data_IF_562015844871
#
_entry.id   IF_562015844871
#
_cell.length_a   1.000
_cell.length_b   1.000
_cell.length_c   1.000
_cell.angle_alpha   90.00
_cell.angle_beta   90.00
_cell.angle_gamma   90.00
#
_symmetry.space_group_name_H-M   'P 1'
#
loop_
_entity.id
_entity.type
_entity.pdbx_description
1 polymer ?
#
# COMPACT_ATOMS: atom_id res chain seq x y z
N UNK A 1 12.19 -0.70 -30.29
CA UNK A 1 12.26 0.69 -30.84
C UNK A 1 13.18 1.69 -29.52
N UNK A 2 14.40 1.68 -29.65
CA UNK A 2 14.97 2.37 -28.68
C UNK A 2 13.81 3.68 -28.47
N UNK A 3 13.46 4.34 -27.30
CA UNK A 3 12.46 4.93 -26.34
C UNK A 3 13.34 6.34 -27.12
N UNK A 4 12.64 7.72 -27.57
CA UNK A 4 13.17 8.94 -28.21
C UNK A 4 12.27 9.98 -27.08
N UNK A 5 13.12 11.21 -26.39
CA UNK A 5 12.35 12.09 -25.70
C UNK A 5 13.32 12.51 -24.63
N UNK A 6 12.62 12.81 -23.59
CA UNK A 6 13.28 13.34 -22.38
C UNK A 6 12.73 12.20 -20.73
N UNK A 7 13.38 12.22 -20.19
CA UNK A 7 12.84 11.24 -18.85
C UNK A 7 12.04 12.06 -17.90
N UNK A 8 10.86 12.23 -17.47
CA UNK A 8 10.50 12.89 -16.83
C UNK A 8 10.67 12.52 -15.04
N UNK A 9 11.18 13.15 -14.83
CA UNK A 9 11.57 12.42 -12.89
C UNK A 9 10.90 13.63 -12.02
N UNK A 10 9.88 13.34 -10.68
CA UNK A 10 10.04 13.66 -10.13
C UNK A 10 10.70 13.78 -8.34
N UNK A 11 11.72 14.89 -8.20
CA UNK A 11 13.13 14.53 -7.42
C UNK A 11 12.13 15.25 -6.04
N UNK A 12 12.57 14.63 -5.17
CA UNK A 12 12.66 14.84 -3.84
C UNK A 12 13.28 16.08 -3.31
N UNK A 13 12.76 16.84 -2.90
CA UNK A 13 13.83 18.28 -2.36
C UNK A 13 13.64 18.47 -1.10
N UNK A 14 13.14 18.43 -0.61
CA UNK A 14 13.38 18.70 1.25
C UNK A 14 12.34 17.52 2.08
N UNK A 15 12.67 17.60 2.84
CA UNK A 15 11.50 16.94 4.09
C UNK A 15 10.75 17.75 5.04
N UNK A 16 9.21 17.03 4.36
CA UNK A 16 8.20 17.45 5.58
C UNK A 16 8.26 17.90 6.87
N UNK A 17 7.86 18.66 7.44
CA UNK A 17 7.39 19.47 8.05
C UNK A 17 6.29 18.74 9.11
N UNK A 18 5.14 19.15 8.27
CA UNK A 18 4.43 18.27 8.60
C UNK A 18 3.61 17.24 7.44
N UNK A 19 2.22 17.85 6.64
CA UNK A 19 1.45 17.17 5.72
C UNK A 19 2.61 17.25 4.37
N UNK A 20 2.93 16.10 3.82
CA UNK A 20 3.34 15.93 2.19
C UNK A 20 2.58 17.14 1.63
N UNK A 21 3.44 18.09 0.75
CA UNK A 21 2.73 18.45 -0.07
C UNK A 21 3.64 19.04 -1.32
N UNK A 22 3.14 19.39 -2.66
CA UNK A 22 3.56 19.51 -3.88
C UNK A 22 5.08 20.15 -3.78
N UNK A 23 5.27 21.21 -2.73
CA UNK A 23 6.54 21.72 -2.42
C UNK A 23 7.41 21.05 -1.70
N UNK A 24 7.61 19.99 -1.63
CA UNK A 24 8.58 18.90 -1.36
C UNK A 24 9.00 18.43 -2.32
N UNK A 25 8.64 18.42 -3.67
CA UNK A 25 8.95 18.18 -4.95
C UNK A 25 9.41 19.03 -6.10
N UNK A 26 10.05 18.17 -6.96
CA UNK A 26 10.28 18.78 -7.78
C UNK A 26 10.14 18.39 -9.71
N UNK A 27 9.25 18.52 -10.19
CA UNK A 27 9.22 17.81 -11.82
C UNK A 27 10.73 18.48 -12.31
N UNK A 28 11.37 17.05 -12.89
CA UNK A 28 12.38 17.97 -13.59
C UNK A 28 12.87 16.91 -15.34
N UNK A 29 13.17 17.71 -16.38
CA UNK A 29 13.17 16.66 -17.60
C UNK A 29 14.53 16.67 -17.93
N UNK A 30 15.24 15.21 -18.24
CA UNK A 30 16.76 15.02 -17.99
C UNK A 30 16.37 14.34 -19.58
N UNK A 31 17.94 13.95 -19.69
CA UNK A 31 18.12 13.00 -21.07
C UNK A 31 17.60 11.45 -20.37
N UNK A 32 17.04 10.36 -21.90
CA UNK A 32 16.99 9.14 -21.69
C UNK A 32 18.33 8.18 -21.01
N UNK A 33 17.73 8.17 -19.81
CA UNK A 33 19.21 7.03 -19.53
C UNK A 33 19.83 5.84 -20.14
N UNK A 34 21.12 5.49 -20.53
CA UNK A 34 21.54 4.30 -21.20
C UNK A 34 21.66 3.07 -20.35
N UNK A 35 21.04 1.70 -20.73
CA UNK A 35 21.53 0.87 -19.96
C UNK A 35 23.50 0.34 -20.49
N UNK A 36 23.70 0.58 -19.21
CA UNK A 36 25.30 -0.28 -18.95
C UNK A 36 25.24 -1.85 -19.55
N UNK A 37 26.18 -2.61 -19.86
CA UNK A 37 26.82 -3.96 -19.42
C UNK A 37 25.89 -4.28 -18.49
N UNK A 38 25.24 -5.95 -18.62
CA UNK A 38 24.45 -6.36 -17.75
C UNK A 38 23.11 -5.12 -16.79
N UNK A 39 22.75 -4.58 -17.64
CA UNK A 39 21.44 -3.92 -16.81
C UNK A 39 20.26 -4.07 -17.98
N UNK A 40 19.22 -3.67 -17.84
CA UNK A 40 17.90 -3.27 -18.49
C UNK A 40 17.26 -1.86 -18.37
N UNK A 41 17.34 -1.01 -19.37
CA UNK A 41 16.29 -0.02 -19.70
C UNK A 41 15.01 -0.36 -19.78
N UNK A 42 13.96 0.23 -18.77
CA UNK A 42 12.72 0.09 -18.83
C UNK A 42 11.80 0.90 -18.55
N UNK A 43 10.77 1.48 -19.00
CA UNK A 43 9.69 1.89 -19.32
C UNK A 43 8.52 2.05 -18.07
N UNK A 44 8.51 3.07 -17.24
CA UNK A 44 7.43 2.62 -15.88
C UNK A 44 5.97 3.06 -16.61
N UNK A 45 5.30 1.83 -16.21
CA UNK A 45 3.71 1.79 -16.69
C UNK A 45 2.72 2.36 -15.61
N UNK A 46 3.23 2.02 -14.04
CA UNK A 46 2.91 2.04 -13.15
C UNK A 46 3.43 2.00 -11.98
N UNK A 47 3.95 3.71 -11.34
CA UNK A 47 4.21 3.70 -10.27
C UNK A 47 3.69 4.09 -8.70
N UNK A 48 3.80 3.09 -7.61
CA UNK A 48 3.29 3.20 -6.49
C UNK A 48 2.88 4.70 -5.59
N UNK A 49 2.06 4.85 -4.79
CA UNK A 49 1.87 6.00 -3.84
C UNK A 49 1.44 5.30 -2.63
N UNK A 50 2.46 5.21 -1.79
CA UNK A 50 2.04 4.61 -0.34
C UNK A 50 2.61 5.54 0.77
N UNK A 51 1.47 5.21 1.94
CA UNK A 51 1.72 6.32 2.98
C UNK A 51 3.43 6.21 3.83
N UNK A 52 3.83 4.96 3.42
CA UNK A 52 5.08 4.32 3.73
C UNK A 52 6.33 5.47 2.71
N UNK A 53 6.01 6.21 1.59
CA UNK A 53 7.01 6.72 1.59
C UNK A 53 7.57 7.88 2.19
N UNK A 54 6.33 8.22 2.95
CA UNK A 54 6.76 9.15 3.86
C UNK A 54 7.81 9.17 4.95
N UNK A 55 7.79 7.79 5.43
CA UNK A 55 9.10 7.54 5.99
C UNK A 55 10.33 7.34 6.21
N UNK A 56 10.30 7.36 4.85
CA UNK A 56 11.24 6.93 3.76
C UNK A 56 12.25 8.64 3.59
N UNK A 57 11.15 9.90 3.25
CA UNK A 57 11.80 10.92 3.14
C UNK A 57 12.24 11.23 5.35
N UNK A 58 11.68 10.90 5.67
CA UNK A 58 12.24 11.17 7.41
C UNK A 58 12.91 10.40 8.10
N UNK A 59 13.19 9.07 8.09
CA UNK A 59 14.33 8.57 8.58
C UNK A 59 14.51 7.12 7.65
N UNK A 60 15.70 6.84 8.21
CA UNK A 60 16.09 5.11 7.79
C UNK A 60 14.79 3.61 7.87
N UNK A 61 14.72 3.05 7.47
CA UNK A 61 13.93 2.07 7.41
C UNK A 61 14.42 0.95 6.99
N UNK A 62 13.71 -0.18 6.07
CA UNK A 62 14.49 -1.14 5.72
C UNK A 62 15.33 -0.93 4.57
N UNK A 63 15.80 0.28 4.19
CA UNK A 63 15.93 1.02 3.09
C UNK A 63 16.71 2.22 3.88
N UNK A 64 17.73 3.21 3.43
CA UNK A 64 18.14 4.26 3.57
C UNK A 64 17.39 5.34 3.55
N UNK A 65 17.41 6.66 4.36
CA UNK A 65 16.11 7.76 3.64
C UNK A 65 16.45 8.24 2.65
N UNK A 66 15.91 8.96 1.69
CA UNK A 66 15.77 9.73 0.72
C UNK A 66 16.86 10.78 1.16
N UNK A 67 17.64 11.17 0.29
CA UNK A 67 18.29 12.66 0.34
C UNK A 67 17.70 13.33 -1.02
N UNK A 68 17.51 15.01 -0.49
CA UNK A 68 17.39 15.92 -1.30
C UNK A 68 18.23 16.06 -2.84
N UNK A 69 17.29 16.10 -3.76
CA UNK A 69 18.31 15.64 -5.11
C UNK A 69 17.69 14.55 -5.87
N UNK A 70 17.70 13.42 -4.96
CA UNK A 70 16.88 12.06 -5.37
C UNK A 70 15.96 11.92 -6.10
N UNK A 71 15.60 10.90 -7.18
CA UNK A 71 13.84 10.80 -8.09
C UNK A 71 13.32 10.44 -6.71
N UNK A 72 12.49 10.63 -5.89
CA UNK A 72 11.23 10.32 -5.52
C UNK A 72 11.23 8.42 -5.27
N UNK A 73 11.45 7.78 -4.24
CA UNK A 73 11.67 6.18 -4.41
C UNK A 73 10.01 5.69 -4.46
N UNK A 74 9.51 4.86 -5.77
CA UNK A 74 8.69 4.19 -5.49
C UNK A 74 8.64 2.94 -6.13
N UNK A 75 8.22 1.74 -5.69
CA UNK A 75 7.75 0.37 -6.29
C UNK A 75 6.82 1.11 -7.23
N UNK A 76 7.04 0.11 -8.51
CA UNK A 76 5.79 -0.19 -9.56
C UNK A 76 6.31 -1.34 -10.62
N UNK A 77 5.74 -1.10 -11.55
CA UNK A 77 5.51 -2.01 -12.92
C UNK A 77 6.09 -1.40 -13.73
N UNK A 78 6.52 -1.88 -14.76
CA UNK A 78 7.36 -1.40 -15.79
C UNK A 78 7.33 -2.64 -17.02
N UNK A 79 7.70 -2.01 -18.18
CA UNK A 79 7.91 -2.97 -19.75
C UNK A 79 9.67 -2.78 -19.57
N UNK A 80 10.12 -3.84 -19.83
CA UNK A 80 11.58 -3.67 -20.36
C UNK A 80 11.49 -3.36 -22.03
N UNK A 81 12.42 -2.06 -22.11
CA UNK A 81 12.49 -1.76 -23.55
C UNK A 81 13.91 -1.87 -23.99
N UNK A 82 14.79 -1.93 -23.60
CA UNK A 82 16.24 -2.07 -24.06
C UNK A 82 16.93 -3.43 -22.96
N UNK A 83 17.99 -4.81 -23.02
CA UNK A 83 18.10 -5.75 -22.16
C UNK A 83 19.81 -5.70 -22.75
N UNK A 84 20.43 -5.80 -21.64
CA UNK A 84 21.92 -6.25 -22.08
C UNK A 84 22.42 -6.98 -21.16
N UNK A 85 21.12 -7.89 -20.44
CA UNK A 85 21.36 -8.73 -19.24
C UNK A 85 20.53 -9.91 -20.17
N UNK A 86 21.41 -11.30 -19.62
CA UNK A 86 20.37 -12.50 -20.12
C UNK A 86 19.08 -12.65 -18.92
N UNK A 87 18.17 -13.35 -19.33
CA UNK A 87 16.85 -13.56 -18.58
C UNK A 87 15.86 -12.05 -18.96
N UNK A 88 15.99 -11.32 -19.29
CA UNK A 88 15.26 -10.37 -19.50
C UNK A 88 15.06 -10.40 -21.31
N UNK A 89 13.72 -9.52 -21.86
CA UNK A 89 14.01 -9.49 -23.54
C UNK A 89 12.79 -8.04 -23.36
N UNK A 90 12.81 -7.04 -24.45
CA UNK A 90 11.53 -5.86 -24.69
C UNK A 90 10.39 -6.70 -24.85
N UNK A 91 9.80 -5.98 -23.91
CA UNK A 91 8.16 -6.46 -24.12
C UNK A 91 7.71 -6.67 -22.66
N UNK A 92 9.00 -7.12 -21.76
CA UNK A 92 8.57 -8.05 -20.49
C UNK A 92 8.28 -7.01 -19.71
N UNK A 93 7.07 -7.84 -18.35
CA UNK A 93 6.88 -6.60 -17.65
C UNK A 93 7.75 -7.29 -16.56
N UNK A 94 7.96 -6.09 -15.66
CA UNK A 94 9.09 -6.58 -14.23
C UNK A 94 8.49 -5.65 -13.46
N UNK A 95 8.43 -5.91 -12.26
CA UNK A 95 8.37 -5.06 -10.97
C UNK A 95 9.40 -4.73 -10.03
N UNK A 96 9.75 -3.85 -9.39
CA UNK A 96 10.86 -3.13 -8.89
C UNK A 96 10.80 -1.70 -8.33
N UNK A 97 11.67 -1.22 -7.75
CA UNK A 97 12.08 0.01 -7.48
C UNK A 97 12.30 1.25 -8.19
N UNK A 98 11.34 1.74 -9.08
CA UNK A 98 11.94 2.52 -10.19
C UNK A 98 11.66 3.86 -9.94
N UNK A 99 11.28 4.38 -8.67
CA UNK A 99 10.85 5.53 -8.82
C UNK A 99 9.63 6.51 -9.68
N UNK A 100 9.49 7.60 -9.25
CA UNK A 100 8.72 8.42 -9.90
C UNK A 100 9.28 9.27 -11.20
N UNK A 101 10.05 8.38 -11.99
CA UNK A 101 10.46 8.75 -13.34
C UNK A 101 8.64 7.79 -14.99
N UNK A 102 9.65 8.47 -15.71
CA UNK A 102 9.22 7.81 -17.18
C UNK A 102 10.15 6.19 -17.68
N UNK A 103 11.36 6.71 -16.93
CA UNK A 103 12.59 5.43 -17.37
C UNK A 103 13.49 5.43 -16.32
N UNK A 104 13.67 4.15 -16.17
CA UNK A 104 14.83 3.39 -15.29
C UNK A 104 15.54 2.59 -15.97
N UNK A 105 17.00 3.09 -15.43
CA UNK A 105 17.95 1.74 -15.73
C UNK A 105 18.31 1.03 -14.21
N UNK A 106 18.18 -0.15 -14.43
CA UNK A 106 18.15 -1.55 -13.51
C UNK A 106 18.94 -2.44 -13.21
N UNK A 107 19.51 -2.74 -12.50
CA UNK A 107 20.17 -4.60 -12.69
C UNK A 107 19.42 -5.39 -12.74
N UNK A 108 19.38 -6.37 -13.18
CA UNK A 108 18.71 -7.31 -13.34
C UNK A 108 18.52 -7.78 -11.96
N UNK A 109 19.18 -8.33 -10.92
CA UNK A 109 18.78 -8.53 -9.55
C UNK A 109 17.74 -7.60 -8.71
N UNK A 110 17.15 -6.46 -9.08
CA UNK A 110 17.19 -5.59 -8.67
C UNK A 110 15.18 -5.65 -9.21
N UNK A 111 14.85 -6.48 -9.75
CA UNK A 111 13.35 -6.79 -10.47
C UNK A 111 13.07 -8.22 -10.35
N UNK A 112 11.84 -7.86 -10.72
CA UNK A 112 11.35 -9.38 -10.75
C UNK A 112 10.53 -9.54 -12.04
N UNK A 113 10.64 -10.61 -13.26
CA UNK A 113 9.68 -10.70 -14.03
C UNK A 113 8.38 -11.46 -13.53
N UNK A 114 7.53 -10.59 -14.16
CA UNK A 114 5.83 -10.96 -14.00
C UNK A 114 5.37 -11.66 -15.08
N UNK A 115 4.48 -12.42 -14.97
CA UNK A 115 3.58 -13.51 -15.41
C UNK A 115 2.63 -12.66 -16.44
N UNK A 116 3.15 -13.04 -18.03
CA UNK A 116 2.13 -12.33 -18.94
C UNK A 116 1.11 -12.45 -18.97
N UNK A 117 0.04 -11.97 -19.24
CA UNK A 117 -1.63 -11.75 -19.55
C UNK A 117 -2.10 -11.73 -18.31
N UNK A 118 -1.45 -11.13 -17.14
CA UNK A 118 -2.31 -10.54 -15.87
C UNK A 118 -2.61 -9.45 -15.92
N UNK A 119 -3.56 -8.84 -15.63
CA UNK A 119 -3.72 -6.96 -15.24
C UNK A 119 -3.00 -6.48 -14.02
N UNK A 120 -2.50 -5.14 -15.09
CA UNK A 120 -1.28 -4.63 -14.13
C UNK A 120 -1.72 -4.13 -13.19
N UNK A 121 -3.37 -3.57 -13.03
CA UNK A 121 -3.56 -3.64 -11.32
C UNK A 121 -3.49 -4.48 -10.24
N UNK A 122 -3.83 -6.03 -11.00
CA UNK A 122 -3.54 -7.00 -9.82
C UNK A 122 -2.12 -7.31 -9.56
N UNK A 123 -1.08 -7.13 -10.08
CA UNK A 123 0.17 -6.92 -9.87
C UNK A 123 0.49 -6.03 -9.49
N UNK A 124 -0.32 -4.68 -9.15
CA UNK A 124 0.39 -3.52 -8.43
C UNK A 124 -0.27 -3.56 -7.08
N UNK A 125 -1.78 -4.28 -7.22
CA UNK A 125 -2.52 -4.66 -5.97
C UNK A 125 -2.36 -5.61 -5.42
N UNK A 126 -3.17 -5.95 -5.57
CA UNK A 126 -3.78 -7.84 -4.57
C UNK A 126 -2.54 -8.78 -4.94
N UNK A 127 -1.84 -8.58 -5.90
CA UNK A 127 -0.74 -9.69 -6.19
C UNK A 127 0.56 -9.00 -5.52
N UNK A 128 0.52 -7.76 -4.96
CA UNK A 128 1.92 -7.20 -4.55
C UNK A 128 1.97 -7.05 -2.91
N UNK A 129 2.25 -6.20 -2.90
CA UNK A 129 2.57 -6.00 -1.02
C UNK A 129 1.33 -5.91 -0.23
N UNK A 130 0.48 -4.94 -0.95
CA UNK A 130 -0.89 -4.70 -0.50
C UNK A 130 -1.72 -6.14 -0.34
N UNK A 131 -1.72 -6.81 -1.13
CA UNK A 131 -2.48 -8.39 -1.03
C UNK A 131 -1.39 -9.18 0.11
N UNK A 132 -0.31 -8.93 0.09
CA UNK A 132 1.22 -9.70 0.50
C UNK A 132 0.59 -9.39 2.04
N UNK A 133 0.60 -8.03 2.67
CA UNK A 133 0.52 -7.65 3.65
C UNK A 133 -1.14 -7.97 4.18
N UNK A 134 -1.79 -7.55 3.75
CA UNK A 134 -3.01 -8.62 4.26
C UNK A 134 -3.53 -9.89 4.39
N UNK A 135 -2.91 -10.96 3.32
CA UNK A 135 -2.73 -12.62 4.21
C UNK A 135 -2.04 -12.57 5.37
N UNK A 136 -0.58 -11.71 5.02
CA UNK A 136 0.07 -12.42 6.47
C UNK A 136 -0.23 -12.21 7.35
N UNK A 137 -0.83 -10.81 7.70
CA UNK A 137 -1.57 -9.69 8.45
C UNK A 137 -2.74 -10.83 9.10
N UNK A 138 -3.42 -10.95 8.31
CA UNK A 138 -4.64 -11.89 8.66
C UNK A 138 -4.62 -12.76 9.06
N UNK A 139 -3.75 -14.41 8.18
CA UNK A 139 -3.97 -15.86 8.44
C UNK A 139 -2.87 -15.91 9.03
N UNK A 140 -1.32 -14.98 8.96
CA UNK A 140 -0.20 -15.95 9.40
C UNK A 140 -0.41 -15.17 11.10
N UNK A 141 -1.06 -14.17 11.25
CA UNK A 141 -0.83 -12.90 12.46
C UNK A 141 -1.98 -13.67 13.30
N UNK A 142 -3.11 -12.48 13.18
CA UNK A 142 -4.21 -12.45 13.50
C UNK A 142 -5.23 -14.16 13.44
N UNK A 143 -4.32 -14.75 12.51
CA UNK A 143 -5.67 -16.11 12.37
C UNK A 143 -7.00 -16.51 12.73
N UNK A 144 -7.64 -15.27 12.05
CA UNK A 144 -9.03 -15.39 12.18
C UNK A 144 -9.81 -16.80 12.39
N UNK A 145 -10.47 -17.18 12.72
CA UNK A 145 -11.55 -18.49 12.88
C UNK A 145 -13.18 -18.13 12.37
N UNK A 146 -13.51 -19.18 11.56
CA UNK A 146 -14.98 -19.14 11.07
C UNK A 146 -15.90 -18.87 11.94
N UNK A 147 -16.79 -17.68 11.89
CA UNK A 147 -17.81 -17.27 12.67
C UNK A 147 -17.36 -15.86 13.99
N UNK A 148 -16.09 -15.64 13.74
CA UNK A 148 -15.25 -14.91 15.02
C UNK A 148 -15.83 -13.82 14.09
N UNK A 149 -15.94 -12.18 15.15
CA UNK A 149 -16.25 -10.92 14.43
C UNK A 149 -14.22 -10.07 14.40
N UNK A 150 -14.00 -9.94 13.10
CA UNK A 150 -13.03 -9.65 12.91
C UNK A 150 -13.19 -7.99 12.30
N UNK A 151 -12.72 -6.73 13.03
CA UNK A 151 -12.40 -5.73 12.18
C UNK A 151 -11.28 -5.17 11.73
N UNK A 152 -11.66 -4.41 10.76
CA UNK A 152 -10.43 -3.78 9.75
C UNK A 152 -10.74 -2.16 9.84
N UNK A 153 -9.66 -1.62 10.27
CA UNK A 153 -9.58 0.01 10.19
C UNK A 153 -9.31 0.45 8.23
N UNK A 154 -9.26 1.44 8.11
CA UNK A 154 -8.60 2.13 7.26
C UNK A 154 -9.13 0.79 6.07
N UNK A 155 -10.42 0.41 6.05
CA UNK A 155 -10.87 -0.48 5.36
C UNK A 155 -10.80 -0.21 3.75
N UNK A 156 -11.53 0.82 3.60
CA UNK A 156 -11.37 1.44 2.39
C UNK A 156 -10.01 2.22 1.16
N UNK A 157 -8.92 1.42 2.40
CA UNK A 157 -7.59 1.98 1.60
C UNK A 157 -6.74 0.45 0.82
N UNK A 158 -5.62 0.51 -0.07
CA UNK A 158 -5.26 -1.03 -0.74
C UNK A 158 -5.25 -2.15 -0.18
N UNK A 159 -4.66 -2.25 1.22
CA UNK A 159 -4.55 -3.14 2.02
C UNK A 159 -6.07 -3.49 2.86
N UNK A 160 -6.82 -2.99 3.06
CA UNK A 160 -7.65 -2.71 4.32
C UNK A 160 -9.22 -3.31 3.41
N UNK A 161 -9.07 -3.00 2.22
CA UNK A 161 -10.09 -3.86 1.34
C UNK A 161 -9.79 -4.82 0.72
N UNK A 162 -8.39 -5.60 0.80
CA UNK A 162 -8.47 -6.96 0.36
C UNK A 162 -8.33 -7.79 2.00
N UNK A 163 -8.18 -7.11 2.84
CA UNK A 163 -8.29 -7.82 4.49
C UNK A 163 -9.47 -8.01 4.63
N UNK A 164 -10.80 -7.59 4.58
CA UNK A 164 -12.17 -7.42 4.66
C UNK A 164 -12.89 -8.44 3.71
N UNK A 165 -12.18 -8.70 2.69
CA UNK A 165 -12.62 -9.78 1.48
C UNK A 165 -12.14 -11.33 1.73
N UNK A 166 -10.98 -10.99 1.99
CA UNK A 166 -9.82 -12.04 2.90
C UNK A 166 -10.71 -12.89 4.05
N UNK A 167 -11.02 -11.68 5.10
CA UNK A 167 -11.55 -12.16 6.26
C UNK A 167 -12.96 -12.89 6.06
N UNK A 168 -13.92 -12.02 5.17
CA UNK A 168 -15.03 -13.08 4.37
C UNK A 168 -14.91 -14.66 4.04
N UNK A 169 -14.66 -14.81 3.28
CA UNK A 169 -13.70 -15.51 2.55
C UNK A 169 -13.46 -16.74 3.91
N UNK A 170 -12.22 -16.00 5.16
CA UNK A 170 -12.27 -16.95 6.16
C UNK A 170 -13.55 -17.15 6.63
N UNK A 171 -15.16 -16.73 6.41
CA UNK A 171 -16.57 -17.26 7.16
C UNK A 171 -15.98 -16.58 8.21
N UNK A 172 -15.91 -15.20 8.59
CA UNK A 172 -16.02 -13.85 9.56
C UNK A 172 -16.99 -13.37 9.14
N UNK A 173 -17.51 -12.71 10.37
CA UNK A 173 -18.57 -11.39 10.88
C UNK A 173 -17.20 -10.26 10.15
N UNK A 174 -17.30 -9.53 9.06
CA UNK A 174 -16.52 -8.34 8.87
C UNK A 174 -17.39 -7.34 9.56
N UNK A 175 -16.66 -6.01 10.43
CA UNK A 175 -16.90 -5.04 10.63
C UNK A 175 -15.58 -4.27 9.71
N UNK A 176 -16.26 -2.84 8.80
CA UNK A 176 -15.30 -2.35 8.13
C UNK A 176 -15.43 -1.29 8.69
N UNK A 177 -14.27 0.06 9.31
CA UNK A 177 -13.68 0.97 9.54
C UNK A 177 -13.50 1.67 8.13
N UNK A 178 -14.00 3.07 7.80
CA UNK A 178 -13.51 3.72 7.12
C UNK A 178 -14.36 5.58 7.10
N UNK A 179 -13.86 6.05 6.85
CA UNK A 179 -14.34 7.72 6.47
C UNK A 179 -15.37 7.91 5.05
N UNK A 180 -16.75 8.62 5.88
CA UNK A 180 -17.75 8.71 4.71
C UNK A 180 -18.48 7.54 4.37
N UNK A 181 -19.65 8.11 4.21
CA UNK A 181 -20.97 6.84 3.93
C UNK A 181 -20.77 6.71 2.56
N UNK A 182 -20.42 6.78 1.62
CA UNK A 182 -19.98 6.41 0.09
C UNK A 182 -18.98 5.56 0.28
N UNK A 183 -18.02 5.45 1.28
CA UNK A 183 -16.90 4.18 1.38
C UNK A 183 -17.73 3.14 2.68
N UNK A 184 -18.70 3.32 2.83
CA UNK A 184 -19.18 2.47 4.07
C UNK A 184 -20.22 1.64 3.57
N UNK A 185 -20.71 2.38 2.63
CA UNK A 185 -21.56 1.63 1.44
C UNK A 185 -20.99 0.75 0.83
N UNK A 186 -20.38 1.38 -0.11
CA UNK A 186 -19.38 0.53 -1.20
C UNK A 186 -18.92 -1.14 -0.14
N UNK A 187 -17.87 -0.77 0.91
CA UNK A 187 -17.42 -1.33 1.64
C UNK A 187 -18.89 -2.67 1.82
N UNK A 188 -19.48 -2.54 2.01
CA UNK A 188 -20.79 -3.26 2.22
C UNK A 188 -21.22 -4.07 1.12
N UNK A 189 -21.90 -3.19 0.40
CA UNK A 189 -22.72 -3.58 -0.75
C UNK A 189 -21.73 -4.29 -1.62
N UNK A 190 -20.28 -4.35 -2.18
CA UNK A 190 -19.08 -4.49 -3.34
C UNK A 190 -18.13 -5.47 -3.06
N UNK A 191 -17.71 -5.35 -1.59
CA UNK A 191 -16.89 -6.22 -0.82
C UNK A 191 -16.98 -6.81 0.25
N UNK A 192 -18.67 -6.79 0.63
CA UNK A 192 -19.03 -8.03 1.36
C UNK A 192 -18.85 -7.84 3.02
N UNK A 193 -18.27 -6.48 3.47
CA UNK A 193 -18.31 -6.30 4.85
C UNK A 193 -20.04 -6.64 5.36
N UNK A 194 -19.98 -7.34 6.66
CA UNK A 194 -21.37 -7.08 7.59
C UNK A 194 -21.93 -6.28 8.14
N UNK A 195 -20.84 -4.96 8.15
CA UNK A 195 -21.20 -3.74 8.50
C UNK A 195 -19.73 -2.79 8.34
N UNK A 196 -20.22 -1.28 8.04
CA UNK A 196 -19.27 -0.18 8.18
C UNK A 196 -19.47 0.55 9.23
N UNK A 197 -18.24 1.00 10.00
CA UNK A 197 -18.73 2.31 10.93
C UNK A 197 -17.74 3.59 10.38
N UNK A 198 -18.54 4.81 10.32
CA UNK A 198 -18.14 5.84 9.79
C UNK A 198 -16.96 6.50 11.13
N UNK A 199 -15.73 6.69 10.79
CA UNK A 199 -15.16 7.21 12.36
C UNK A 199 -15.16 8.64 12.10
N UNK A 200 -15.54 9.64 11.00
CA UNK A 200 -15.98 10.94 10.74
C UNK A 200 -17.27 11.30 11.24
N UNK A 201 -17.78 10.67 11.58
CA UNK A 201 -19.57 10.92 12.17
C UNK A 201 -19.52 11.36 13.69
N UNK A 202 -18.10 11.33 14.61
CA UNK A 202 -18.51 11.38 15.75
C UNK A 202 -18.91 10.87 16.50
N UNK A 203 -19.33 9.59 16.43
CA UNK A 203 -19.86 8.79 18.01
C UNK A 203 -19.11 7.43 17.29
N UNK A 204 -18.04 7.15 16.98
CA UNK A 204 -17.05 6.01 16.67
C UNK A 204 -17.31 4.84 18.05
N UNK A 205 -17.45 5.23 19.10
CA UNK A 205 -17.46 4.15 20.01
C UNK A 205 -19.25 3.59 20.16
N UNK A 206 -20.02 4.27 19.99
CA UNK A 206 -21.66 3.97 19.55
C UNK A 206 -21.60 3.16 18.32
N UNK A 207 -21.07 3.35 17.41
CA UNK A 207 -20.93 2.58 15.85
C UNK A 207 -20.96 1.76 16.54
N UNK A 208 -19.35 1.30 17.00
CA UNK A 208 -18.76 0.45 17.26
C UNK A 208 -18.88 -1.12 18.11
N UNK A 209 -19.88 -0.17 19.00
CA UNK A 209 -21.01 -0.97 20.36
C UNK A 209 -21.44 -2.05 19.04
N UNK A 210 -23.18 -0.88 18.02
CA UNK A 210 -23.84 -1.33 17.32
C UNK A 210 -23.31 -2.52 16.29
N UNK A 211 -22.17 -2.69 15.82
CA UNK A 211 -21.93 -3.01 14.74
C UNK A 211 -21.21 -4.11 15.01
N UNK A 212 -20.35 -4.05 16.60
CA UNK A 212 -19.70 -5.82 17.27
C UNK A 212 -20.43 -5.60 18.80
N UNK A 213 -22.07 -6.48 18.54
CA UNK A 213 -22.59 -6.93 19.38
C UNK A 213 -21.97 -7.65 20.41
N UNK A 214 -20.88 -8.62 19.67
CA UNK A 214 -20.57 -9.66 20.97
C UNK A 214 -18.97 -9.45 20.91
N UNK A 215 -18.42 -8.28 20.80
CA UNK A 215 -17.10 -7.84 20.86
C UNK A 215 -16.72 -8.21 19.59
N UNK A 216 -15.17 -8.18 19.90
CA UNK A 216 -14.05 -8.47 18.49
C UNK A 216 -13.19 -9.15 19.01
N UNK A 217 -13.25 -10.27 18.36
CA UNK A 217 -12.02 -11.11 18.20
C UNK A 217 -10.67 -11.23 17.31
N UNK A 218 -10.65 -10.14 16.17
CA UNK A 218 -9.59 -9.98 15.80
C UNK A 218 -9.75 -8.55 14.75
N UNK A 219 -8.78 -7.94 15.61
CA UNK A 219 -8.52 -6.53 14.40
C UNK A 219 -7.25 -5.95 13.90
N UNK A 220 -8.09 -6.13 12.42
CA UNK A 220 -6.52 -5.48 11.52
C UNK A 220 -6.45 -3.90 11.44
N UNK A 221 -5.02 -3.75 12.49
CA UNK A 221 -5.09 -2.10 11.96
C UNK A 221 -4.24 -2.13 11.23
N UNK A 222 -4.61 -0.87 9.93
CA UNK A 222 -4.20 0.04 9.36
C UNK A 222 -4.08 1.49 9.98
N UNK A 223 -4.58 1.94 11.22
CA UNK A 223 -4.83 3.49 11.56
C UNK A 223 -4.33 3.96 12.87
N UNK A 224 -4.09 3.15 13.56
CA UNK A 224 -3.42 3.13 15.17
C UNK A 224 -4.25 4.02 15.30
N UNK A 225 -3.86 5.05 16.72
CA UNK A 225 -4.38 6.14 17.15
C UNK A 225 -5.60 5.91 17.50
N UNK A 226 -6.65 6.81 17.72
CA UNK A 226 -7.86 6.72 18.60
C UNK A 226 -8.74 5.89 17.84
N UNK A 227 -8.62 5.25 16.62
CA UNK A 227 -9.66 4.47 16.57
C UNK A 227 -8.97 2.55 16.90
N UNK A 228 -7.39 2.55 17.38
CA UNK A 228 -6.52 1.69 17.96
C UNK A 228 -7.67 1.26 19.07
N UNK A 229 -7.30 2.00 19.90
CA UNK A 229 -7.73 2.99 21.05
C UNK A 229 -9.39 2.16 21.73
N UNK A 230 -10.16 2.95 20.77
CA UNK A 230 -11.77 2.11 20.52
C UNK A 230 -12.24 1.16 20.35
N UNK A 231 -10.89 0.15 19.48
CA UNK A 231 -11.51 -1.21 19.02
C UNK A 231 -10.46 -2.19 20.09
N UNK A 232 -9.66 -1.86 21.12
CA UNK A 232 -8.89 -2.34 21.63
C UNK A 232 -10.08 -2.26 22.91
N UNK A 233 -10.54 -1.34 23.66
CA UNK A 233 -11.77 -1.25 24.23
C UNK A 233 -13.09 -2.35 24.25
N UNK A 234 -13.30 -3.13 23.40
CA UNK A 234 -14.19 -3.74 22.91
C UNK A 234 -13.95 -5.25 22.84
N UNK A 235 -12.63 -5.31 22.68
CA UNK A 235 -11.59 -6.70 22.33
C UNK A 235 -12.37 -7.89 23.35
N UNK A 236 -12.73 -9.04 22.63
CA UNK A 236 -13.00 -10.10 23.60
C UNK A 236 -11.53 -10.82 24.32
N UNK A 237 -11.95 -11.78 24.89
CA UNK A 237 -10.70 -12.67 25.85
C UNK A 237 -9.77 -13.38 24.85
N UNK A 238 -8.91 -13.13 24.61
CA UNK A 238 -7.72 -13.64 24.03
C UNK A 238 -7.59 -13.11 22.45
N UNK A 239 -8.34 -11.83 22.13
CA UNK A 239 -8.62 -10.87 21.08
C UNK A 239 -7.45 -11.03 20.49
N UNK A 240 -7.18 -10.59 18.99
CA UNK A 240 -5.69 -10.81 18.40
C UNK A 240 -6.23 -9.87 17.75
N UNK A 241 -4.62 -8.49 17.56
CA UNK A 241 -4.16 -7.56 16.63
C UNK A 241 -3.24 -7.81 15.71
N UNK A 242 -3.40 -7.67 14.40
CA UNK A 242 -2.33 -7.26 13.64
C UNK A 242 -1.99 -5.59 13.24
N UNK A 243 -0.93 -5.60 13.84
CA UNK A 243 -0.49 -3.99 13.29
C UNK A 243 0.09 -4.27 12.25
N UNK A 244 -0.61 -3.43 11.01
CA UNK A 244 -0.15 -2.88 9.60
C UNK A 244 0.00 -2.13 9.34
N UNK A 245 -0.01 -0.86 9.72
CA UNK A 245 0.00 -0.05 9.56
C UNK A 245 -0.37 1.32 10.49
N UNK A 246 -0.12 2.53 11.00
CA UNK A 246 -0.23 3.68 11.59
C UNK A 246 -0.54 4.63 10.87
N UNK A 247 -1.47 4.57 10.16
CA UNK A 247 -1.24 5.83 9.21
C UNK A 247 -2.05 7.15 10.04
N UNK A 248 -2.58 7.29 11.05
CA UNK A 248 -3.30 8.31 11.44
C UNK A 248 -1.79 8.85 12.27
N UNK A 249 -1.18 8.42 12.71
CA UNK A 249 0.29 9.04 13.49
C UNK A 249 0.83 9.58 12.43
N UNK A 250 1.53 9.30 10.95
CA UNK A 250 2.80 9.03 10.43
C UNK A 250 2.89 10.86 10.09
N UNK A 251 2.03 11.96 9.88
CA UNK A 251 2.10 13.27 10.27
C UNK A 251 2.58 14.07 11.61
N UNK A 252 2.41 12.92 12.90
CA UNK A 252 2.92 13.61 14.33
C UNK A 252 4.18 13.34 14.05
N UNK A 253 4.80 14.69 14.51
CA UNK A 253 6.50 14.21 15.09
C UNK A 253 6.62 14.66 16.15
N UNK A 254 6.61 13.22 16.81
CA UNK A 254 7.57 13.54 18.35
C UNK A 254 9.02 12.69 18.34
#
# INVERSE_FOLDING_TARGET
MVPTGANRQWIYKQRPKDAVGLEHFEMVETALPTAGADQILVRVLVASVSPGQRAWMMTDTYRPRLQPGEVMASYGLAEVVESRSEGFTPGDIVDGDFGWQDYAVVAPGAVRLRQAGIPLEWLVGVLNLTGFAAHVGLFEVARPRPGETVVVSGAGGATGCVAVQLAKLAGCRVVAIAGGAAKGQWLVEDLGADAAVDYKSGDLNGQLQAACPEGIDVYFDNTGGEILAAVLARMNAHGRVACCGSVSQYNQND
#
